data_IF_057943386832
#
_entry.id   IF_057943386832
#
_cell.length_a   1.000
_cell.length_b   1.000
_cell.length_c   1.000
_cell.angle_alpha   90.00
_cell.angle_beta   90.00
_cell.angle_gamma   90.00
#
_symmetry.space_group_name_H-M   'P 1'
#
loop_
_entity.id
_entity.type
_entity.pdbx_description
1 polymer ?
#
# COMPACT_ATOMS: atom_id res chain seq x y z
N UNK A 1 -6.66 21.09 -8.31
CA UNK A 1 -5.79 20.63 -7.37
C UNK A 1 -6.04 19.12 -7.75
N UNK A 2 -4.65 18.69 -7.36
CA UNK A 2 -4.47 17.09 -6.97
C UNK A 2 -3.93 16.79 -5.69
N UNK A 3 -4.23 15.68 -5.01
CA UNK A 3 -4.10 15.14 -3.78
C UNK A 3 -2.98 14.10 -3.77
N UNK A 4 -2.11 14.28 -2.41
CA UNK A 4 -1.27 13.04 -2.30
C UNK A 4 -2.13 12.01 -1.46
N UNK A 5 -2.04 11.18 -1.39
CA UNK A 5 -2.40 9.80 -0.46
C UNK A 5 -1.65 9.27 0.66
N UNK A 6 -1.38 9.29 1.36
CA UNK A 6 -0.46 8.70 2.26
C UNK A 6 -1.02 7.42 3.68
N UNK A 7 -1.12 6.62 3.98
CA UNK A 7 -2.03 5.54 4.79
C UNK A 7 -0.22 4.62 5.04
N UNK A 8 -0.69 4.05 6.69
CA UNK A 8 0.22 3.04 7.19
C UNK A 8 -0.96 2.15 7.76
N UNK A 9 -0.26 0.49 7.30
CA UNK A 9 -1.10 -0.30 7.85
C UNK A 9 -3.08 -0.20 7.40
N UNK A 10 -4.05 -0.19 7.56
CA UNK A 10 -5.60 -0.78 7.53
C UNK A 10 -5.74 1.35 6.98
N UNK A 11 -4.70 1.86 7.28
CA UNK A 11 -5.03 3.54 6.37
C UNK A 11 -4.68 3.51 5.00
N UNK A 12 -3.36 2.40 4.94
CA UNK A 12 -2.79 2.13 3.65
C UNK A 12 -4.18 1.86 2.80
N UNK A 13 -4.55 0.34 3.39
CA UNK A 13 -5.60 -0.35 2.08
C UNK A 13 -6.69 0.57 2.01
N UNK A 14 -7.01 1.85 3.32
CA UNK A 14 -8.21 2.47 2.69
C UNK A 14 -7.64 3.53 2.02
N UNK A 15 -6.55 4.45 1.81
CA UNK A 15 -5.99 5.14 1.28
C UNK A 15 -6.05 4.76 -0.14
N UNK A 16 -5.82 3.46 -0.38
CA UNK A 16 -5.45 2.76 -1.91
C UNK A 16 -7.11 2.93 -2.61
N UNK A 17 -8.47 2.21 -1.69
CA UNK A 17 -9.50 2.45 -1.95
C UNK A 17 -10.21 3.62 -2.22
N UNK A 18 -9.70 4.82 -1.63
CA UNK A 18 -10.33 5.80 -1.96
C UNK A 18 -9.90 6.50 -3.72
N UNK A 19 -8.29 6.17 -3.49
CA UNK A 19 -7.64 6.25 -4.79
C UNK A 19 -8.48 6.27 -6.15
N UNK A 20 -8.52 5.01 -5.47
CA UNK A 20 -9.37 4.22 -7.13
C UNK A 20 -10.62 4.66 -7.57
N UNK A 21 -11.64 5.75 -6.34
CA UNK A 21 -12.66 6.39 -6.77
C UNK A 21 -12.98 7.78 -7.14
N UNK A 22 -10.74 8.45 -6.94
CA UNK A 22 -10.95 9.77 -7.78
C UNK A 22 -9.71 9.76 -8.76
N UNK A 23 -10.39 10.55 -9.50
CA UNK A 23 -9.68 11.12 -10.50
C UNK A 23 -8.43 12.19 -10.36
N UNK A 24 -8.47 12.75 -9.36
CA UNK A 24 -7.65 13.85 -8.54
C UNK A 24 -6.17 13.46 -7.58
N UNK A 25 -5.87 11.98 -7.65
CA UNK A 25 -4.76 11.43 -7.08
C UNK A 25 -3.92 11.63 -7.53
N UNK A 26 -2.40 12.10 -7.81
CA UNK A 26 -1.24 12.04 -8.20
C UNK A 26 -0.55 11.14 -8.00
N UNK A 27 -0.33 10.66 -6.50
CA UNK A 27 0.50 9.86 -5.93
C UNK A 27 0.03 9.25 -4.43
N UNK A 28 0.08 7.92 -4.36
CA UNK A 28 -0.28 7.13 -3.25
C UNK A 28 0.48 6.73 -2.66
N UNK A 29 1.02 6.31 -1.91
CA UNK A 29 1.77 5.92 -0.87
C UNK A 29 1.33 5.30 0.75
N UNK A 30 1.77 3.88 0.47
CA UNK A 30 1.54 2.85 1.80
C UNK A 30 2.55 2.59 2.24
N UNK A 31 2.28 2.28 3.70
CA UNK A 31 3.44 2.20 4.47
C UNK A 31 2.95 0.75 5.46
N UNK A 32 3.25 -0.08 4.99
CA UNK A 32 2.91 -1.42 5.89
C UNK A 32 1.39 -2.16 5.62
N UNK A 33 1.42 -1.58 4.03
CA UNK A 33 -0.40 -1.28 4.25
C UNK A 33 -1.09 -2.99 3.64
N UNK A 34 -1.88 -4.01 3.89
CA UNK A 34 -2.70 -5.01 3.16
C UNK A 34 -3.26 -4.71 1.95
N UNK A 35 -2.60 -5.08 0.73
CA UNK A 35 -2.86 -4.58 -0.64
C UNK A 35 -3.86 -5.79 -1.20
N UNK A 36 -3.61 -6.55 -1.03
CA UNK A 36 -4.33 -7.97 -1.24
C UNK A 36 -5.57 -8.74 -0.04
N UNK A 37 -6.79 -8.13 0.17
CA UNK A 37 -7.03 -9.02 1.69
C UNK A 37 -7.16 -10.28 1.94
N UNK A 38 -7.53 -10.77 0.61
CA UNK A 38 -7.32 -12.50 0.76
C UNK A 38 -6.10 -13.27 1.06
N UNK A 39 -5.14 -12.79 0.26
CA UNK A 39 -3.92 -13.22 0.39
C UNK A 39 -3.37 -12.51 2.04
N UNK A 40 -3.72 -11.48 2.44
CA UNK A 40 -2.84 -10.74 3.85
C UNK A 40 -3.57 -11.98 5.06
N UNK A 41 -5.14 -12.01 5.06
CA UNK A 41 -6.02 -13.16 5.30
C UNK A 41 -5.13 -14.57 5.68
N UNK A 42 -4.43 -14.97 4.69
CA UNK A 42 -4.55 -16.54 4.47
C UNK A 42 -3.33 -16.08 5.14
N UNK A 43 -1.79 -15.08 5.31
CA UNK A 43 -0.56 -15.45 5.90
C UNK A 43 -0.55 -15.00 7.50
N UNK A 44 -1.35 -14.74 8.05
CA UNK A 44 -1.81 -14.55 9.45
C UNK A 44 -3.22 -15.02 10.25
N UNK A 45 -3.71 -16.49 9.32
CA UNK A 45 -4.05 -17.04 10.13
C UNK A 45 -5.35 -16.33 10.36
N UNK A 46 -6.03 -15.34 9.78
CA UNK A 46 -6.90 -15.00 10.86
C UNK A 46 -8.25 -15.14 9.77
N UNK A 47 -9.37 -15.32 9.85
CA UNK A 47 -10.62 -15.44 9.04
C UNK A 47 -10.80 -14.64 8.29
N UNK A 48 -11.51 -14.78 6.89
CA UNK A 48 -11.97 -14.23 5.68
C UNK A 48 -12.75 -12.86 6.22
N UNK A 49 -12.45 -11.80 5.75
CA UNK A 49 -13.04 -10.40 5.70
C UNK A 49 -14.15 -10.16 4.43
N UNK A 50 -14.86 -10.89 4.16
CA UNK A 50 -15.78 -11.01 2.99
C UNK A 50 -16.54 -9.68 2.90
N UNK A 51 -16.49 -8.77 3.88
CA UNK A 51 -17.92 -7.75 3.29
C UNK A 51 -16.43 -6.41 3.33
N UNK A 52 -14.97 -6.73 3.67
CA UNK A 52 -14.07 -5.81 2.79
C UNK A 52 -14.23 -5.99 1.60
N UNK A 53 -14.00 -4.56 1.07
CA UNK A 53 -13.07 -4.66 -0.53
C UNK A 53 -12.18 -4.27 -0.50
N UNK A 54 -11.59 -4.86 -0.76
CA UNK A 54 -9.67 -5.76 -1.62
C UNK A 54 -9.61 -5.13 -2.22
N UNK A 55 -8.29 -4.45 -2.27
CA UNK A 55 -7.75 -3.35 -3.36
C UNK A 55 -7.28 -4.22 -4.58
N UNK A 56 -7.21 -5.60 -4.61
CA UNK A 56 -6.30 -6.36 -5.39
C UNK A 56 -7.87 -7.14 -6.39
N UNK A 57 -8.82 -6.37 -6.31
CA UNK A 57 -10.44 -7.13 -7.05
C UNK A 57 -10.04 -5.98 -8.07
N UNK A 58 -9.82 -6.89 -9.44
CA UNK A 58 -9.87 -6.64 -10.95
C UNK A 58 -10.79 -4.99 -11.06
N UNK A 59 -11.56 -4.88 -10.56
CA UNK A 59 -12.51 -4.21 -10.79
C UNK A 59 -12.40 -2.71 -10.21
N UNK A 60 -11.62 -2.69 -9.17
CA UNK A 60 -10.82 -1.95 -8.48
C UNK A 60 -9.02 -1.43 -9.69
N UNK A 61 -9.29 -0.51 -9.90
CA UNK A 61 -8.16 0.22 -10.19
C UNK A 61 -7.41 1.47 -10.70
N UNK A 62 -6.47 1.73 -10.49
CA UNK A 62 -6.02 2.98 -10.19
C UNK A 62 -5.09 3.60 -11.31
N UNK A 63 -5.82 3.66 -12.14
CA UNK A 63 -4.95 4.36 -13.73
C UNK A 63 -4.22 5.59 -13.64
N UNK A 64 -4.37 6.28 -13.39
CA UNK A 64 -3.42 7.69 -13.85
C UNK A 64 -3.31 8.06 -12.04
N UNK A 65 -2.82 7.14 -11.11
CA UNK A 65 -2.03 7.64 -9.70
C UNK A 65 -0.64 6.79 -9.92
N UNK A 66 -0.04 7.67 -9.58
CA UNK A 66 1.92 7.08 -9.12
C UNK A 66 1.48 6.22 -7.95
N UNK A 67 1.99 4.72 -7.88
CA UNK A 67 2.22 4.64 -6.21
C UNK A 67 3.60 4.06 -5.57
N UNK A 68 3.59 3.99 -4.65
CA UNK A 68 4.59 3.65 -4.13
C UNK A 68 4.20 3.18 -2.49
N UNK A 69 4.60 1.75 -2.58
CA UNK A 69 4.44 0.96 -1.39
C UNK A 69 5.50 0.11 -0.49
N UNK A 70 5.83 0.48 0.53
CA UNK A 70 6.43 0.36 1.36
C UNK A 70 6.35 -1.07 2.65
N UNK A 71 6.86 -1.52 2.73
CA UNK A 71 7.00 -2.64 3.55
C UNK A 71 8.26 -2.83 3.87
N UNK A 72 8.28 -3.40 5.28
CA UNK A 72 9.16 -3.32 6.52
C UNK A 72 9.47 -5.01 5.98
N UNK A 73 10.95 -4.76 6.34
CA UNK A 73 11.65 -6.66 6.36
C UNK A 73 11.31 -7.03 7.30
N UNK A 74 11.22 -6.97 8.66
CA UNK A 74 10.90 -7.35 9.50
C UNK A 74 9.37 -7.24 9.71
N UNK A 75 8.71 -6.96 9.69
CA UNK A 75 7.45 -6.87 9.33
C UNK A 75 6.60 -8.42 9.28
N UNK A 76 6.17 -8.79 10.64
CA UNK A 76 5.87 -10.11 10.82
C UNK A 76 4.01 -10.20 10.77
N UNK A 77 3.98 -8.45 10.80
CA UNK A 77 2.03 -8.78 10.48
C UNK A 77 1.86 -8.44 8.79
N UNK A 78 2.56 -7.65 8.06
CA UNK A 78 2.07 -7.29 6.76
C UNK A 78 3.51 -7.78 5.92
N UNK A 79 3.55 -8.85 5.41
CA UNK A 79 4.60 -9.34 4.63
C UNK A 79 4.34 -8.94 3.53
N UNK A 80 5.97 -8.37 2.52
CA UNK A 80 5.27 -8.31 1.43
C UNK A 80 5.19 -9.53 0.67
N UNK A 81 5.04 -10.59 0.89
CA UNK A 81 4.21 -11.94 -0.28
C UNK A 81 2.61 -11.79 0.00
N UNK A 82 2.67 -10.89 0.79
CA UNK A 82 0.64 -10.68 0.85
C UNK A 82 0.64 -9.66 -0.27
N UNK A 83 0.93 -9.23 -1.09
CA UNK A 83 0.58 -8.49 -1.68
C UNK A 83 0.10 -8.86 -2.56
N UNK A 84 0.49 -10.28 -3.04
CA UNK A 84 -0.55 -11.17 -3.76
C UNK A 84 -1.10 -10.57 -5.35
N UNK A 85 -2.18 -10.85 -5.29
CA UNK A 85 -2.92 -10.49 -7.13
C UNK A 85 -2.36 -8.44 -7.14
N UNK A 86 -2.39 -8.15 -5.94
CA UNK A 86 -2.64 -6.87 -6.67
C UNK A 86 -1.43 -6.08 -7.51
N UNK A 87 -0.12 -7.05 -7.78
CA UNK A 87 1.03 -6.38 -8.26
C UNK A 87 0.19 -6.62 -9.74
N UNK A 88 -0.20 -7.32 -10.00
CA UNK A 88 -0.63 -7.47 -11.58
C UNK A 88 -1.83 -6.75 -11.85
N UNK A 89 -2.37 -5.49 -11.09
CA UNK A 89 -3.19 -4.70 -11.37
C UNK A 89 -2.86 -3.45 -11.36
N UNK A 90 -1.77 -2.87 -11.25
CA UNK A 90 -0.48 -1.83 -11.07
C UNK A 90 0.27 -1.57 -12.07
N UNK A 91 0.43 -0.78 -12.65
CA UNK A 91 1.41 -0.67 -13.71
C UNK A 91 2.49 0.28 -13.38
N UNK A 92 1.41 1.15 -12.83
CA UNK A 92 2.77 2.29 -11.96
C UNK A 92 2.94 2.17 -10.79
N UNK A 93 3.45 1.29 -9.66
CA UNK A 93 3.08 0.76 -8.71
C UNK A 93 4.73 0.80 -8.67
N UNK A 94 5.53 0.82 -7.43
CA UNK A 94 6.57 0.63 -6.86
C UNK A 94 6.47 -0.34 -5.46
N UNK A 95 6.87 -1.39 -5.09
CA UNK A 95 7.32 -1.98 -4.09
C UNK A 95 8.41 -2.38 -3.52
N UNK A 96 8.42 -1.62 -2.59
CA UNK A 96 10.08 -1.75 -1.85
C UNK A 96 10.02 -2.12 -0.71
N UNK A 97 10.45 -2.82 -0.57
CA UNK A 97 11.03 -3.53 0.68
C UNK A 97 12.46 -2.56 1.64
N UNK A 98 12.29 -2.05 2.98
CA UNK A 98 13.12 -1.36 3.49
C UNK A 98 13.40 -2.29 5.05
N UNK A 99 15.13 -2.17 4.60
CA UNK A 99 15.89 -2.82 5.40
C UNK A 99 15.73 -2.59 6.93
N UNK A 100 15.41 -3.48 8.28
CA UNK A 100 15.29 -3.82 9.46
C UNK A 100 14.08 -2.88 10.10
N UNK A 101 12.74 -2.39 9.16
CA UNK A 101 11.51 -1.72 9.74
C UNK A 101 11.02 -2.76 9.97
N UNK A 102 10.12 -3.06 10.85
CA UNK A 102 8.49 -3.92 11.56
C UNK A 102 7.31 -3.12 11.17
N UNK A 103 6.24 -3.83 11.48
CA UNK A 103 4.94 -2.89 10.99
C UNK A 103 4.95 -1.77 11.69
N UNK A 104 5.28 -1.23 12.77
CA UNK A 104 4.91 -0.22 13.34
C UNK A 104 6.09 1.23 13.26
N UNK A 105 7.45 0.59 14.00
CA UNK A 105 8.17 1.21 14.33
C UNK A 105 9.29 1.97 13.05
N UNK A 106 9.84 2.72 13.33
CA UNK A 106 10.68 3.75 12.41
C UNK A 106 10.00 4.51 10.78
N UNK A 107 8.35 4.10 10.94
CA UNK A 107 8.02 4.70 9.71
C UNK A 107 7.91 6.30 9.58
N UNK A 108 7.13 6.74 11.00
CA UNK A 108 7.33 8.23 11.30
C UNK A 108 8.62 8.87 11.15
N UNK A 109 9.57 8.10 11.95
CA UNK A 109 10.87 8.67 12.23
C UNK A 109 11.55 8.67 11.36
N UNK A 110 11.47 7.96 10.24
CA UNK A 110 12.41 7.65 8.62
C UNK A 110 11.41 8.51 8.09
N UNK A 111 10.57 8.89 7.93
CA UNK A 111 9.60 9.57 6.60
C UNK A 111 10.16 10.43 6.15
N UNK A 112 11.16 11.23 6.26
CA UNK A 112 11.59 12.10 5.01
C UNK A 112 12.71 11.33 4.43
N UNK A 113 13.14 10.35 5.16
CA UNK A 113 13.94 9.16 3.99
C UNK A 113 12.92 8.76 2.72
N UNK A 114 12.01 7.92 3.24
CA UNK A 114 10.81 7.46 2.93
C UNK A 114 10.48 8.24 1.77
N UNK A 115 9.69 9.38 2.26
CA UNK A 115 9.15 10.23 0.85
C UNK A 115 10.21 10.69 -0.02
N UNK A 116 11.29 11.01 0.44
CA UNK A 116 12.48 11.29 -1.36
C UNK A 116 12.54 9.82 -1.87
N UNK A 117 12.12 8.49 -1.50
CA UNK A 117 12.04 7.63 -2.41
C UNK A 117 10.45 6.88 -2.90
N UNK A 118 9.89 7.97 -3.00
CA UNK A 118 8.39 7.36 -3.03
C UNK A 118 8.17 8.82 -4.35
N UNK A 119 6.81 8.33 -4.89
CA UNK A 119 6.09 9.45 -6.11
C UNK A 119 6.00 10.90 -5.71
N UNK A 120 6.22 11.01 -4.33
CA UNK A 120 6.08 12.44 -3.46
C UNK A 120 7.29 12.79 -4.06
N UNK A 121 8.33 12.73 -4.52
CA UNK A 121 9.51 13.27 -5.20
C UNK A 121 9.75 13.13 -6.49
N UNK A 122 8.75 13.04 -7.08
CA UNK A 122 8.35 12.88 -8.40
C UNK A 122 7.63 13.96 -9.12
N UNK A 123 8.20 15.27 -8.92
CA UNK A 123 7.36 16.39 -9.48
C UNK A 123 8.00 17.09 -11.13
#
# INVERSE_FOLDING_TARGET
MRLNLVGHSGGGTLATLLAAKRSDVRCLVTLAAPLDIAAWTQSVSVGSLRLSKNPADPNIQLKNTRQTHFFGEKDAIVKKESIGNYRNFSDNADFIVISGFDHTKAWAKQWPMLQKKSCLALD
#
